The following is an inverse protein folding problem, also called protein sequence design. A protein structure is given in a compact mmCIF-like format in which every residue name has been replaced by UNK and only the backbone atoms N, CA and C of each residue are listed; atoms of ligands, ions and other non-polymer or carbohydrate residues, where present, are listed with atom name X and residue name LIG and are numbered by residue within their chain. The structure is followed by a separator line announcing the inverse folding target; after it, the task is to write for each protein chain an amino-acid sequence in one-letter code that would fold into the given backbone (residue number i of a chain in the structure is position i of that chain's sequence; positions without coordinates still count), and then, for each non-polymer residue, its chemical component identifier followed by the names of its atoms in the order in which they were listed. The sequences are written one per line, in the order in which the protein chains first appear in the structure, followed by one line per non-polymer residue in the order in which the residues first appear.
data_IF_467116999408
#
_entry.id   IF_467116999408
#
_cell.length_a   1.000
_cell.length_b   1.000
_cell.length_c   1.000
_cell.angle_alpha   90.00
_cell.angle_beta   90.00
_cell.angle_gamma   90.00
#
_symmetry.space_group_name_H-M   'P 1'
#
loop_
_entity.id
_entity.type
_entity.pdbx_description
1 polymer ?
#
# COMPACT_ATOMS: atom_id res chain seq x y z
N UNK A 1 3.76 7.97 -15.00
CA UNK A 1 2.56 7.68 -16.09
C UNK A 1 2.05 6.75 -16.74
N UNK A 2 2.42 5.38 -17.61
CA UNK A 2 2.04 4.80 -18.00
C UNK A 2 1.91 3.18 -17.42
N UNK A 3 2.25 3.24 -15.99
CA UNK A 3 1.27 1.79 -15.32
C UNK A 3 -0.31 2.52 -15.42
N UNK A 4 -0.68 3.98 -14.95
CA UNK A 4 -1.55 4.06 -14.54
C UNK A 4 -2.99 3.72 -15.60
N UNK A 5 -2.54 3.89 -16.62
CA UNK A 5 -3.34 3.85 -18.48
C UNK A 5 -3.56 2.73 -18.17
N UNK A 6 -3.11 1.39 -18.23
CA UNK A 6 -3.49 0.04 -18.47
C UNK A 6 -4.43 -0.96 -17.34
N UNK A 7 -3.87 -0.05 -16.06
CA UNK A 7 -4.74 -0.42 -14.60
C UNK A 7 -6.43 0.38 -15.19
N UNK A 8 -6.09 1.48 -15.29
CA UNK A 8 -7.62 1.98 -15.76
C UNK A 8 -8.14 1.09 -16.83
N UNK A 9 -7.72 1.13 -17.65
CA UNK A 9 -8.74 0.19 -18.80
C UNK A 9 -8.75 -0.68 -18.43
N UNK A 10 -8.37 -1.49 -17.73
CA UNK A 10 -8.57 -3.02 -17.27
C UNK A 10 -10.25 -3.10 -15.72
N UNK A 11 -10.02 -1.70 -15.32
CA UNK A 11 -10.80 -1.50 -14.61
C UNK A 11 -12.56 -1.27 -15.24
N UNK A 12 -11.87 -0.33 -15.80
CA UNK A 12 -13.27 0.35 -16.78
C UNK A 12 -13.92 -0.47 -17.72
N UNK A 13 -12.80 -1.47 -18.77
CA UNK A 13 -13.63 -2.08 -19.01
C UNK A 13 -14.21 -3.43 -18.15
N UNK A 14 -14.16 -3.50 -16.77
CA UNK A 14 -14.60 -5.15 -16.15
C UNK A 14 -13.78 -6.47 -16.35
N UNK A 15 -11.94 -6.20 -16.75
CA UNK A 15 -11.81 -7.04 -16.89
C UNK A 15 -11.21 -7.61 -15.84
N UNK A 16 -10.92 -6.87 -14.61
CA UNK A 16 -10.94 -7.37 -13.47
C UNK A 16 -11.77 -7.95 -12.51
N UNK A 17 -11.90 -9.47 -12.13
CA UNK A 17 -13.29 -9.62 -11.52
C UNK A 17 -12.80 -9.70 -9.84
N UNK A 18 -11.56 -10.18 -9.36
CA UNK A 18 -11.43 -10.10 -8.18
C UNK A 18 -9.47 -10.24 -7.98
N UNK A 19 -9.29 -9.79 -6.91
CA UNK A 19 -7.90 -9.38 -6.17
C UNK A 19 -7.77 -10.34 -4.71
N UNK A 20 -6.62 -11.02 -5.00
CA UNK A 20 -6.53 -12.19 -3.33
C UNK A 20 -5.08 -11.59 -3.43
N UNK A 21 -4.90 -11.11 -2.01
CA UNK A 21 -3.97 -11.07 -1.56
C UNK A 21 -3.26 -12.22 -1.19
N UNK A 22 -2.06 -12.74 -1.49
CA UNK A 22 -1.32 -14.36 -0.95
C UNK A 22 -0.43 -13.60 0.38
N UNK A 23 0.12 -14.64 1.52
CA UNK A 23 0.96 -14.39 2.49
C UNK A 23 2.08 -13.97 1.87
N UNK A 24 3.38 -13.60 2.67
CA UNK A 24 4.34 -13.35 2.65
C UNK A 24 5.14 -14.71 2.87
N UNK A 25 6.56 -14.52 1.72
CA UNK A 25 7.19 -15.42 2.16
C UNK A 25 6.60 -16.83 1.86
N UNK A 26 5.60 -16.81 1.00
CA UNK A 26 5.50 -17.93 0.25
C UNK A 26 6.40 -18.37 -0.49
N UNK A 27 6.68 -17.94 -1.44
CA UNK A 27 7.91 -18.23 -2.43
C UNK A 27 9.09 -18.23 -2.18
N UNK A 28 9.94 -18.67 -2.86
CA UNK A 28 11.40 -19.30 -1.92
C UNK A 28 12.30 -18.22 -2.30
N UNK A 29 11.78 -17.29 -3.74
CA UNK A 29 13.04 -16.31 -4.10
C UNK A 29 12.70 -14.79 -3.24
N UNK A 30 11.73 -14.64 -2.22
CA UNK A 30 11.29 -13.26 -1.99
C UNK A 30 10.55 -13.31 -1.22
N UNK A 31 10.48 -12.76 0.11
CA UNK A 31 9.50 -12.06 1.18
C UNK A 31 8.79 -11.18 0.83
N UNK A 32 8.64 -10.54 -0.08
CA UNK A 32 7.76 -9.87 -0.80
C UNK A 32 6.13 -10.39 -0.97
N UNK A 33 5.35 -9.66 -0.12
CA UNK A 33 3.74 -10.32 -0.42
C UNK A 33 3.01 -9.91 -2.01
N UNK A 34 3.00 -11.71 -2.38
CA UNK A 34 2.11 -11.75 -4.10
C UNK A 34 0.67 -11.05 -3.76
N UNK A 35 0.09 -10.77 -4.83
CA UNK A 35 -1.42 -11.36 -5.02
C UNK A 35 -1.10 -11.65 -6.68
N UNK A 36 -2.72 -12.51 -6.32
CA UNK A 36 -3.20 -13.29 -7.62
C UNK A 36 -4.89 -12.14 -7.95
N UNK A 37 -4.38 -11.73 -9.52
CA UNK A 37 -5.82 -10.98 -10.02
C UNK A 37 -6.15 -11.71 -11.02
N UNK A 38 -7.52 -11.91 -10.85
CA UNK A 38 -8.50 -12.83 -11.54
C UNK A 38 -8.87 -11.74 -12.67
N UNK A 39 -9.04 -12.06 -13.66
CA UNK A 39 -9.37 -11.55 -15.16
C UNK A 39 -11.24 -12.50 -15.76
N UNK A 40 -11.70 -11.71 -15.83
CA UNK A 40 -13.00 -12.05 -16.22
C UNK A 40 -13.65 -11.30 -17.43
N UNK A 41 -14.22 -11.64 -19.02
CA UNK A 41 -14.69 -11.58 -19.67
C UNK A 41 -16.21 -10.85 -19.47
N UNK A 42 -16.86 -9.97 -19.30
CA UNK A 42 -18.00 -9.51 -19.45
C UNK A 42 -18.27 -9.39 -18.04
N UNK A 43 -17.67 -8.73 -17.13
CA UNK A 43 -17.83 -8.69 -15.64
C UNK A 43 -18.91 -7.27 -16.31
N UNK A 44 -20.23 -7.17 -15.71
CA UNK A 44 -21.12 -5.87 -16.51
C UNK A 44 -21.22 -5.05 -14.97
N UNK A 45 -20.88 -5.94 -13.73
CA UNK A 45 -21.10 -4.85 -13.15
C UNK A 45 -20.10 -4.32 -12.19
N UNK A 46 -19.27 -4.79 -12.89
CA UNK A 46 -17.84 -3.60 -12.80
C UNK A 46 -17.22 -4.17 -11.17
N UNK A 47 -17.91 -5.02 -10.50
CA UNK A 47 -17.27 -5.37 -9.24
C UNK A 47 -16.01 -5.91 -8.79
N UNK A 48 -15.71 -5.65 -7.96
CA UNK A 48 -14.22 -6.36 -7.84
C UNK A 48 -14.08 -6.79 -6.38
N UNK A 49 -14.15 -8.15 -6.59
CA UNK A 49 -13.74 -8.82 -4.65
C UNK A 49 -12.18 -8.88 -4.30
N UNK A 50 -12.06 -8.23 -3.56
CA UNK A 50 -10.84 -8.13 -2.40
C UNK A 50 -10.98 -9.27 -1.79
N UNK A 51 -9.85 -9.83 -1.68
CA UNK A 51 -9.81 -10.90 -0.49
C UNK A 51 -8.12 -10.65 -0.06
N UNK A 52 -8.35 -10.65 1.51
CA UNK A 52 -7.13 -10.66 2.11
C UNK A 52 -6.95 -11.95 2.82
N UNK A 53 -5.91 -12.60 1.99
CA UNK A 53 -5.13 -13.79 2.41
C UNK A 53 -4.11 -14.15 3.25
N UNK A 54 -3.43 -12.31 3.48
CA UNK A 54 -1.96 -12.80 4.03
C UNK A 54 -2.05 -13.42 5.58
N UNK A 55 -2.90 -13.65 6.14
CA UNK A 55 -2.91 -14.31 7.51
C UNK A 55 -3.28 -15.82 7.54
N UNK A 56 -3.73 -16.28 5.96
CA UNK A 56 -3.73 -17.43 5.97
C UNK A 56 -2.52 -18.30 5.58
N UNK A 57 -1.84 -18.63 6.59
CA UNK A 57 -0.69 -19.57 6.54
C UNK A 57 -0.08 -20.35 7.62
N UNK A 58 0.47 -21.31 7.56
CA UNK A 58 1.00 -21.91 8.64
C UNK A 58 2.61 -21.47 8.64
N UNK A 59 3.25 -21.26 9.51
CA UNK A 59 4.69 -20.86 9.37
C UNK A 59 5.35 -22.14 9.69
N UNK A 60 6.37 -22.32 8.85
CA UNK A 60 7.29 -23.32 8.28
C UNK A 60 8.57 -23.37 8.32
N UNK A 61 9.34 -22.74 9.35
CA UNK A 61 10.74 -22.28 9.69
C UNK A 61 11.07 -20.93 8.88
N UNK A 62 11.29 -20.91 8.04
CA UNK A 62 11.99 -19.88 7.20
C UNK A 62 10.83 -19.91 5.51
N UNK A 63 9.75 -20.10 5.64
CA UNK A 63 8.74 -20.35 4.73
C UNK A 63 7.88 -20.24 5.83
N UNK A 64 5.95 -19.14 4.83
CA UNK A 64 4.90 -19.49 4.97
C UNK A 64 4.21 -20.67 4.50
N UNK A 65 3.25 -22.10 4.22
CA UNK A 65 3.26 -22.70 3.95
C UNK A 65 1.61 -22.36 3.98
N UNK A 66 0.63 -22.59 2.94
CA UNK A 66 -0.51 -22.94 3.15
C UNK A 66 -1.31 -23.88 2.52
N UNK A 67 -1.54 -24.84 3.60
CA UNK A 67 -2.17 -26.01 4.05
C UNK A 67 -3.76 -25.62 2.98
N UNK A 68 -4.43 -26.97 2.58
CA UNK A 68 -5.76 -27.21 2.20
C UNK A 68 -6.81 -26.10 2.44
N UNK A 69 -6.61 -26.17 3.94
CA UNK A 69 -7.81 -25.45 4.72
C UNK A 69 -7.90 -24.20 4.05
N UNK A 70 -6.75 -23.28 4.22
CA UNK A 70 -6.07 -22.33 3.77
C UNK A 70 -6.98 -21.82 2.51
N UNK A 71 -7.21 -22.89 1.40
CA UNK A 71 -6.79 -22.25 -0.34
C UNK A 71 -8.52 -22.44 -0.38
N UNK A 72 -9.25 -23.88 0.36
CA UNK A 72 -10.26 -23.88 0.17
C UNK A 72 -11.15 -22.61 0.51
N UNK A 73 -11.04 -22.12 2.11
CA UNK A 73 -11.49 -20.74 2.28
C UNK A 73 -11.42 -19.91 1.59
N UNK A 74 -10.46 -19.10 0.49
CA UNK A 74 -10.13 -18.40 -0.57
C UNK A 74 -11.12 -18.81 -1.42
N UNK A 75 -11.25 -20.06 -2.06
CA UNK A 75 -12.01 -20.44 -3.06
C UNK A 75 -13.72 -20.50 -2.39
N UNK A 76 -13.81 -20.68 -1.24
CA UNK A 76 -15.23 -20.40 -0.75
C UNK A 76 -15.63 -19.06 -0.87
N UNK A 77 -14.91 -18.33 -0.65
CA UNK A 77 -14.70 -16.62 -0.55
C UNK A 77 -15.14 -16.30 -1.91
N UNK A 78 -14.57 -16.85 -2.83
CA UNK A 78 -14.40 -15.82 -4.12
C UNK A 78 -15.92 -17.01 -4.94
N UNK A 79 -16.03 -18.28 -4.48
CA UNK A 79 -17.33 -18.52 -5.07
C UNK A 79 -18.73 -17.70 -4.61
N UNK A 80 -18.63 -17.33 -3.03
CA UNK A 80 -19.62 -17.01 -2.57
C UNK A 80 -19.95 -15.20 -2.96
N UNK A 81 -18.96 -14.75 -3.24
CA UNK A 81 -18.44 -12.90 -3.46
C UNK A 81 -19.56 -11.89 -2.67
N UNK A 82 -18.99 -12.45 -1.32
CA UNK A 82 -19.51 -11.77 -0.62
C UNK A 82 -18.44 -11.00 0.54
N UNK A 83 -18.92 -10.18 0.81
CA UNK A 83 -18.73 -9.50 1.97
C UNK A 83 -17.84 -9.97 3.18
N UNK A 84 -16.96 -10.44 3.65
CA UNK A 84 -16.47 -11.17 4.58
C UNK A 84 -15.50 -10.33 5.82
N UNK A 85 -15.76 -10.12 7.13
CA UNK A 85 -15.73 -9.05 7.86
C UNK A 85 -13.59 -9.09 7.92
N UNK A 86 -12.86 -8.64 8.19
CA UNK A 86 -11.34 -8.41 8.15
C UNK A 86 -10.92 -9.63 6.99
N UNK A 87 -11.64 -9.69 6.11
CA UNK A 87 -10.86 -11.10 5.25
C UNK A 87 -11.68 -10.67 3.62
N UNK A 88 -12.62 -10.14 3.33
CA UNK A 88 -13.18 -9.71 1.76
C UNK A 88 -13.99 -8.60 1.96
N UNK A 89 -13.98 -7.80 1.10
CA UNK A 89 -14.92 -6.94 0.60
C UNK A 89 -15.24 -6.95 -0.70
N UNK A 90 -16.27 -6.84 -1.21
CA UNK A 90 -17.02 -6.46 -2.75
C UNK A 90 -17.04 -5.08 -3.15
N UNK A 91 -16.11 -4.71 -3.31
CA UNK A 91 -15.45 -3.38 -3.75
C UNK A 91 -16.83 -2.91 -4.89
N UNK A 92 -17.82 -1.44 -4.79
CA UNK A 92 -18.18 -1.63 -6.35
C UNK A 92 -17.39 -0.71 -7.23
N UNK A 93 -17.33 -0.29 -8.48
CA UNK A 93 -17.10 0.58 -9.85
C UNK A 93 -16.62 1.78 -8.78
N UNK A 94 -17.78 2.26 -8.33
CA UNK A 94 -17.44 3.30 -8.01
C UNK A 94 -16.80 3.99 -6.75
N UNK A 95 -16.68 2.88 -5.72
CA UNK A 95 -15.86 2.28 -4.35
C UNK A 95 -14.40 3.04 -5.23
N UNK A 96 -13.80 1.84 -6.21
CA UNK A 96 -12.99 1.85 -6.88
C UNK A 96 -12.47 3.34 -7.33
N UNK A 97 -13.20 3.63 -7.93
CA UNK A 97 -13.12 5.20 -8.71
C UNK A 97 -12.92 5.85 -7.54
N UNK A 98 -13.75 5.95 -6.29
CA UNK A 98 -13.04 6.98 -5.49
C UNK A 98 -11.90 6.95 -4.72
N UNK A 99 -11.78 5.78 -4.58
CA UNK A 99 -9.64 5.24 -4.52
C UNK A 99 -9.25 5.51 -5.33
N UNK A 100 -9.01 6.45 -6.55
CA UNK A 100 -8.49 6.34 -7.70
C UNK A 100 -7.70 5.27 -8.52
N UNK A 101 -8.26 4.08 -8.53
CA UNK A 101 -8.55 2.88 -8.94
C UNK A 101 -7.21 2.51 -8.45
N UNK A 102 -6.81 2.69 -7.05
CA UNK A 102 -6.09 2.07 -6.25
C UNK A 102 -6.24 0.59 -6.17
N UNK A 103 -5.36 -0.35 -6.25
CA UNK A 103 -6.51 -1.83 -6.10
C UNK A 103 -5.24 -2.26 -4.43
N UNK A 104 -5.02 -1.36 -3.75
CA UNK A 104 -4.28 -2.12 -2.44
C UNK A 104 -5.52 -2.69 -1.75
N UNK A 105 -5.34 -3.83 -1.25
CA UNK A 105 -6.16 -4.82 -0.69
C UNK A 105 -6.73 -3.93 0.66
N UNK A 106 -5.53 -3.30 1.63
CA UNK A 106 -5.81 -2.93 2.61
C UNK A 106 -6.43 -1.61 2.72
N UNK A 107 -6.43 -0.92 1.14
CA UNK A 107 -8.15 0.52 1.24
C UNK A 107 -9.40 -0.52 1.14
N UNK A 108 -9.68 -2.03 1.61
CA UNK A 108 -10.86 -2.38 0.66
C UNK A 108 -11.38 -2.97 2.63
N UNK A 109 -10.03 -3.67 2.78
CA UNK A 109 -10.21 -4.96 3.79
C UNK A 109 -9.66 -4.21 4.91
N UNK A 110 -10.33 -4.03 5.70
CA UNK A 110 -9.39 -3.66 6.68
C UNK A 110 -9.18 -4.70 7.91
N UNK A 111 -7.93 -5.04 8.07
CA UNK A 111 -7.44 -6.00 8.80
C UNK A 111 -6.61 -5.63 10.05
N UNK A 112 -6.86 -4.25 10.14
CA UNK A 112 -5.72 -3.57 11.19
C UNK A 112 -7.03 -4.06 13.08
N UNK A 113 -6.15 -3.92 13.88
CA UNK A 113 -6.34 -4.06 15.17
C UNK A 113 -6.23 -2.43 15.74
N UNK A 114 -7.90 -2.00 16.24
CA UNK A 114 -7.63 -0.64 16.76
C UNK A 114 -6.08 -0.13 17.27
N UNK A 115 -5.19 0.00 17.11
CA UNK A 115 -4.03 0.52 18.23
C UNK A 115 -4.69 1.78 18.42
N UNK A 116 -4.36 2.04 19.78
CA UNK A 116 -4.46 3.81 20.14
C UNK A 116 -3.08 4.11 19.70
N UNK A 117 -3.08 4.84 19.14
CA UNK A 117 -1.80 5.71 18.88
C UNK A 117 -1.74 6.89 19.22
N UNK A 118 -0.25 7.15 20.51
CA UNK A 118 -0.16 8.16 21.60
C UNK A 118 0.28 9.24 20.26
N UNK A 119 -0.86 10.29 19.96
CA UNK A 119 -0.09 11.44 19.15
C UNK A 119 0.89 12.10 19.53
N UNK A 120 0.93 12.21 21.07
CA UNK A 120 1.77 13.03 21.80
C UNK A 120 3.18 12.08 21.60
N UNK A 121 3.24 10.97 21.82
CA UNK A 121 4.23 9.93 21.58
C UNK A 121 4.92 10.11 19.70
N UNK A 122 4.21 10.24 19.54
CA UNK A 122 4.37 10.23 17.74
C UNK A 122 5.16 11.74 17.40
N UNK A 123 4.02 12.63 17.81
CA UNK A 123 4.75 14.43 17.73
C UNK A 123 5.95 14.35 18.21
N UNK A 124 6.71 13.20 19.25
CA UNK A 124 7.76 13.91 20.10
C UNK A 124 8.93 13.17 18.90
N UNK A 125 8.42 12.23 18.51
CA UNK A 125 9.21 11.24 17.44
C UNK A 125 9.72 12.07 16.62
N UNK A 126 8.51 12.71 15.71
CA UNK A 126 8.88 13.38 14.84
C UNK A 126 9.81 14.49 14.85
N UNK A 127 9.92 15.60 15.78
CA UNK A 127 10.13 16.63 16.38
C UNK A 127 11.65 16.05 16.56
N UNK A 128 11.99 14.87 17.19
CA UNK A 128 13.59 14.29 17.57
C UNK A 128 14.08 13.52 16.30
N UNK A 129 13.42 13.36 15.28
CA UNK A 129 13.86 12.94 13.89
C UNK A 129 14.38 14.25 13.00
N UNK A 130 13.24 15.62 13.31
CA UNK A 130 13.73 16.63 12.32
C UNK A 130 14.64 16.95 12.71
N UNK A 131 15.30 17.15 14.16
CA UNK A 131 16.83 17.70 15.19
C UNK A 131 17.79 16.75 14.38
N UNK A 132 17.70 15.08 14.29
CA UNK A 132 18.66 14.47 13.30
C UNK A 132 18.74 15.02 12.02
N UNK A 133 18.07 14.79 11.70
CA UNK A 133 18.11 15.82 10.03
C UNK A 133 18.58 16.88 9.96
N UNK A 134 18.64 17.75 10.74
CA UNK A 134 19.03 19.11 10.92
C UNK A 134 20.54 19.21 10.99
N UNK A 135 20.66 18.33 12.18
CA UNK A 135 22.61 18.02 12.88
C UNK A 135 23.31 17.28 11.32
N UNK A 136 22.13 16.09 10.82
CA UNK A 136 23.31 15.69 9.70
C UNK A 136 23.68 17.25 8.64
N UNK A 137 22.14 17.65 8.23
CA UNK A 137 22.40 19.01 7.60
C UNK A 137 23.58 19.66 7.24
N UNK A 138 23.98 20.35 9.06
CA UNK A 138 24.21 21.05 9.68
C UNK A 138 26.17 20.43 9.70
N UNK A 139 26.23 19.30 9.67
CA UNK A 139 27.05 18.73 9.32
C UNK A 139 27.77 18.35 7.69
N UNK A 140 26.91 18.43 7.10
CA UNK A 140 27.10 18.03 5.22
C UNK A 140 27.78 19.38 4.31
N UNK A 141 27.06 20.63 5.02
CA UNK A 141 26.92 22.26 4.61
C UNK A 141 28.42 22.47 4.76
N UNK A 142 29.33 22.12 5.63
CA UNK A 142 30.79 22.84 5.27
C UNK A 142 31.48 21.78 4.66
N UNK A 143 31.26 20.30 4.13
CA UNK A 143 31.67 19.44 3.35
C UNK A 143 31.38 19.52 2.19
N UNK A 144 30.22 20.21 1.48
CA UNK A 144 29.96 20.50 0.39
C UNK A 144 30.34 22.10 0.03
N UNK A 145 31.20 23.24 0.83
CA UNK A 145 31.33 24.22 0.51
C UNK A 145 32.93 23.92 0.12
N UNK A 146 33.33 23.15 0.91
CA UNK A 146 35.29 22.71 0.52
C UNK A 146 34.86 21.86 -0.75
N UNK A 147 33.91 21.43 -1.33
CA UNK A 147 33.88 21.03 -2.79
C UNK A 147 33.29 21.61 -4.10
N UNK A 148 33.64 23.10 -3.36
CA UNK A 148 33.08 23.53 -4.45
C UNK A 148 31.66 23.87 -4.66
N UNK A 149 30.65 23.35 -4.18
CA UNK A 149 29.29 23.38 -4.42
C UNK A 149 28.86 24.52 -3.62
N UNK A 150 28.19 25.42 -4.43
CA UNK A 150 27.07 26.53 -3.74
C UNK A 150 26.45 25.98 -3.76
N UNK A 151 25.79 26.17 -2.75
CA UNK A 151 24.39 25.43 -2.47
C UNK A 151 23.88 27.07 -1.94
N UNK A 152 23.17 26.82 -3.39
CA UNK A 152 22.39 28.44 -3.63
C UNK A 152 21.16 28.13 -2.02
N UNK A 153 21.37 28.90 -1.36
CA UNK A 153 20.24 28.97 -0.07
C UNK A 153 18.73 29.35 -0.99
N UNK A 154 18.69 30.31 -1.50
CA UNK A 154 17.44 30.76 -2.27
C UNK A 154 16.38 29.32 -2.77
N UNK A 155 17.65 28.48 -3.92
CA UNK A 155 16.50 27.13 -3.93
C UNK A 155 16.40 26.06 -2.75
N UNK A 156 17.51 25.85 -2.52
CA UNK A 156 16.85 25.16 -0.89
C UNK A 156 15.98 25.31 0.21
N UNK A 157 15.83 27.20 -0.07
CA UNK A 157 14.74 27.27 1.11
C UNK A 157 13.62 27.17 0.39
N UNK A 158 13.50 27.44 -1.09
CA UNK A 158 12.28 27.48 -1.99
C UNK A 158 11.29 25.71 -1.87
N UNK A 159 12.93 25.26 -2.06
CA UNK A 159 12.62 23.44 -1.95
C UNK A 159 11.94 23.29 -0.54
N UNK A 160 12.33 23.62 0.42
CA UNK A 160 11.69 23.52 1.54
C UNK A 160 10.53 24.31 2.16
N UNK A 161 9.92 25.45 1.47
CA UNK A 161 8.78 26.10 1.29
C UNK A 161 7.78 26.02 0.89
N UNK A 162 8.00 24.86 -0.40
CA UNK A 162 6.93 24.41 -1.14
C UNK A 162 6.82 22.76 -0.58
N UNK A 163 7.28 22.10 0.32
CA UNK A 163 7.35 21.21 0.71
C UNK A 163 6.69 21.35 2.12
N UNK A 164 6.79 22.12 2.62
CA UNK A 164 6.01 23.05 4.15
C UNK A 164 4.61 23.59 3.23
N UNK A 165 4.54 23.86 2.16
CA UNK A 165 3.15 24.11 1.75
C UNK A 165 2.38 23.30 1.09
N UNK A 166 2.90 22.00 0.87
CA UNK A 166 2.44 20.47 0.38
C UNK A 166 1.64 19.91 1.75
N UNK A 167 2.85 20.18 2.67
CA UNK A 167 1.73 19.23 4.15
C UNK A 167 1.03 20.43 4.57
N UNK A 168 1.21 21.41 4.33
CA UNK A 168 -0.16 22.21 4.89
C UNK A 168 -1.60 22.58 4.36
N UNK A 169 -1.56 21.74 2.77
CA UNK A 169 -2.57 21.61 2.03
C UNK A 169 -3.92 20.52 2.11
N UNK A 170 -3.95 21.40 3.39
CA UNK A 170 -5.54 20.61 3.91
C UNK A 170 -6.38 21.76 4.42
#
# INVERSE_FOLDING_TARGET
MLKSIIRKHLLENGSIYAVIGLPAGIFFNTGIPTCVVILKKNNTDRSILFIDASKEFRKEKARNCMDAEHIDKIVNTYMERKDVDKFAHLASFEEIKKNDFNLNIPRYVDTSEPEEVDLSAVSAQIAELDMEIKKGMDELLPLAQDMGVTVDEEASRKMLADVVKMLQGV
#
